data_IF_357189982121
#
_entry.id   IF_357189982121
#
_cell.length_a   1.000
_cell.length_b   1.000
_cell.length_c   1.000
_cell.angle_alpha   90.00
_cell.angle_beta   90.00
_cell.angle_gamma   90.00
#
_symmetry.space_group_name_H-M   'P 1'
#
loop_
_entity.id
_entity.type
_entity.pdbx_description
1 polymer ?
#
# COMPACT_ATOMS: atom_id res chain seq x y z
N UNK A 1 7.55 13.66 19.05
CA UNK A 1 5.96 13.80 18.45
C UNK A 1 5.88 12.04 17.57
N UNK A 2 4.79 11.49 18.12
CA UNK A 2 4.20 10.53 17.90
C UNK A 2 2.98 10.53 16.80
N UNK A 3 3.45 10.18 15.39
CA UNK A 3 1.96 10.74 14.59
C UNK A 3 1.46 9.34 13.94
N UNK A 4 0.34 9.30 13.40
CA UNK A 4 -0.32 7.98 13.03
C UNK A 4 -0.91 8.23 11.89
N UNK A 5 -1.14 7.96 10.60
CA UNK A 5 -1.31 7.65 9.30
C UNK A 5 -2.02 6.70 9.03
N UNK A 6 -3.45 7.34 8.96
CA UNK A 6 -4.35 6.20 8.34
C UNK A 6 -4.53 6.53 7.33
N UNK A 7 -4.74 5.23 5.88
CA UNK A 7 -4.95 5.40 4.79
C UNK A 7 -6.24 4.39 4.19
N UNK A 8 -7.44 4.63 4.21
CA UNK A 8 -8.70 4.72 3.67
C UNK A 8 -8.88 4.31 1.97
N UNK A 9 -8.76 2.50 1.36
CA UNK A 9 -8.82 2.00 0.28
C UNK A 9 -9.60 1.40 0.17
N UNK A 10 -10.18 1.42 -0.90
CA UNK A 10 -10.98 0.26 -1.62
C UNK A 10 -10.62 -1.23 -1.99
N UNK A 11 -9.45 -1.12 -1.94
CA UNK A 11 -8.94 -2.44 -2.35
C UNK A 11 -8.75 -3.04 -4.44
N UNK A 12 -8.70 -1.92 -4.66
CA UNK A 12 -8.79 -1.54 -5.95
C UNK A 12 -7.61 -0.96 -6.00
N UNK A 13 -6.38 -1.67 -5.79
CA UNK A 13 -4.86 -0.66 -6.37
C UNK A 13 -5.27 -1.17 -8.06
N UNK A 14 -5.09 -0.11 -8.94
CA UNK A 14 -4.83 -0.17 -10.28
C UNK A 14 -3.28 -0.96 -10.67
N UNK A 15 -3.50 -2.53 -10.49
CA UNK A 15 -3.09 -3.26 -11.09
C UNK A 15 -3.16 -3.14 -12.62
N UNK A 16 -2.40 -2.76 -13.06
CA UNK A 16 -2.23 -2.59 -14.88
C UNK A 16 -2.05 -3.89 -15.55
N UNK A 17 -2.98 -4.58 -16.39
CA UNK A 17 -3.24 -5.70 -16.54
C UNK A 17 -1.93 -6.02 -17.26
N UNK A 18 -1.25 -5.36 -17.73
CA UNK A 18 0.14 -5.53 -18.47
C UNK A 18 1.37 -5.65 -17.76
N UNK A 19 1.08 -5.91 -16.32
CA UNK A 19 2.20 -5.96 -14.92
C UNK A 19 2.21 -7.56 -15.28
N UNK A 20 3.40 -8.57 -15.49
CA UNK A 20 3.17 -9.90 -14.53
C UNK A 20 3.53 -10.44 -13.61
N UNK A 21 2.57 -11.35 -12.96
CA UNK A 21 2.50 -11.70 -11.57
C UNK A 21 4.15 -11.85 -11.41
N UNK A 22 4.92 -10.78 -10.06
CA UNK A 22 5.76 -10.78 -9.62
C UNK A 22 6.69 -9.88 -9.88
N UNK A 23 6.05 -8.94 -10.57
CA UNK A 23 7.02 -7.63 -10.93
C UNK A 23 5.91 -6.57 -10.54
N UNK A 24 6.93 -5.46 -9.41
CA UNK A 24 6.05 -4.38 -9.04
C UNK A 24 5.80 -2.90 -10.03
N UNK A 25 4.27 -2.56 -10.23
CA UNK A 25 4.45 -1.43 -10.96
C UNK A 25 5.12 -0.32 -10.36
N UNK A 26 4.95 0.54 -11.16
CA UNK A 26 6.01 1.84 -10.77
C UNK A 26 4.90 2.67 -9.59
N UNK A 27 3.85 2.49 -9.46
CA UNK A 27 3.36 2.80 -8.30
C UNK A 27 2.93 1.91 -7.17
N UNK A 28 3.52 0.99 -7.00
CA UNK A 28 3.86 -0.41 -5.77
C UNK A 28 4.93 0.00 -5.27
N UNK A 29 6.20 -0.14 -6.20
CA UNK A 29 7.43 0.53 -5.84
C UNK A 29 7.33 1.69 -5.18
N UNK A 30 6.72 2.67 -5.75
CA UNK A 30 6.97 4.03 -5.19
C UNK A 30 6.16 3.96 -3.45
N UNK A 31 5.04 3.18 -3.39
CA UNK A 31 4.46 3.06 -1.98
C UNK A 31 5.28 2.33 -1.28
N UNK A 32 5.99 1.16 -1.73
CA UNK A 32 6.86 0.43 -0.58
C UNK A 32 8.10 1.74 -0.33
N UNK A 33 8.59 2.72 -1.27
CA UNK A 33 9.61 3.31 -0.92
C UNK A 33 9.24 4.12 0.14
N UNK A 34 8.19 4.57 -0.12
CA UNK A 34 7.51 5.88 0.93
C UNK A 34 7.64 5.41 2.59
N UNK A 35 6.68 3.95 2.59
CA UNK A 35 6.48 3.07 3.63
C UNK A 35 8.24 2.47 4.37
N UNK A 36 9.02 2.39 3.64
CA UNK A 36 10.55 2.42 4.02
C UNK A 36 10.79 3.68 4.62
N UNK A 37 10.94 4.97 3.58
CA UNK A 37 11.52 6.42 4.02
C UNK A 37 10.47 7.11 5.59
N UNK A 38 8.71 6.40 5.32
CA UNK A 38 8.16 6.48 6.48
C UNK A 38 8.93 5.82 8.12
N UNK A 39 9.39 4.48 7.98
CA UNK A 39 9.56 3.38 9.15
C UNK A 39 11.11 4.83 9.77
N UNK A 40 11.97 5.49 9.18
CA UNK A 40 12.92 6.39 10.05
C UNK A 40 12.16 7.49 10.63
N UNK A 41 11.00 7.34 10.84
CA UNK A 41 9.92 8.75 12.03
C UNK A 41 9.39 7.44 12.58
N UNK A 42 9.30 8.29 13.57
CA UNK A 42 8.12 7.67 14.77
C UNK A 42 6.72 7.57 14.28
N UNK A 43 6.33 7.15 13.68
CA UNK A 43 5.36 7.15 12.30
C UNK A 43 4.44 5.35 12.64
N UNK A 44 3.27 5.72 12.82
CA UNK A 44 2.37 4.26 12.04
C UNK A 44 2.01 3.92 11.54
N UNK A 45 1.49 3.25 10.31
CA UNK A 45 0.55 3.44 9.08
C UNK A 45 -0.21 2.63 9.30
N UNK A 46 -1.56 2.62 9.03
CA UNK A 46 -2.91 1.81 8.98
C UNK A 46 -3.03 1.54 7.85
N UNK A 47 -3.64 0.69 6.95
CA UNK A 47 -4.16 0.57 5.97
C UNK A 47 -5.65 0.12 6.12
N UNK A 48 -6.83 0.75 5.72
CA UNK A 48 -7.99 0.14 6.03
C UNK A 48 -8.56 -0.03 5.01
N UNK A 49 -8.85 -1.13 4.55
CA UNK A 49 -9.68 -1.62 3.53
C UNK A 49 -10.92 -1.39 3.65
N UNK A 50 -11.78 -0.77 2.79
CA UNK A 50 -13.65 -0.53 2.42
C UNK A 50 -13.62 -1.10 1.29
N UNK A 51 -15.10 -1.91 1.40
CA UNK A 51 -15.78 -2.40 0.18
C UNK A 51 -15.68 -3.81 0.04
N UNK A 52 -15.86 -4.04 -1.30
CA UNK A 52 -16.41 -6.10 -2.15
C UNK A 52 -14.77 -6.51 -1.72
N UNK A 53 -13.76 -6.14 -1.98
CA UNK A 53 -12.76 -6.49 -2.27
C UNK A 53 -12.31 -6.54 -4.01
N UNK A 54 -11.08 -7.99 -4.28
CA UNK A 54 -10.53 -8.61 -3.48
C UNK A 54 -9.62 -8.05 -2.75
N UNK A 55 -9.18 -8.22 -1.30
CA UNK A 55 -7.99 -7.82 -0.72
C UNK A 55 -6.91 -8.10 -0.52
N UNK A 56 -6.84 -9.50 -1.46
CA UNK A 56 -5.50 -10.34 -1.24
C UNK A 56 -4.15 -9.35 -1.52
N UNK A 57 -4.53 -8.30 -2.39
CA UNK A 57 -3.30 -7.49 -2.71
C UNK A 57 -2.13 -6.84 -1.27
N UNK A 58 -3.51 -6.02 -0.52
CA UNK A 58 -3.09 -5.68 0.83
C UNK A 58 -2.53 -6.28 1.62
N UNK A 59 -2.24 -7.63 1.83
CA UNK A 59 -1.85 -8.85 2.66
C UNK A 59 -0.03 -8.73 2.19
N UNK A 60 -0.11 -8.61 0.80
CA UNK A 60 1.54 -8.58 0.16
C UNK A 60 2.18 -7.12 0.84
N UNK A 61 1.67 -6.49 1.18
CA UNK A 61 2.61 -4.97 1.66
C UNK A 61 2.12 -4.52 2.72
#
# INVERSE_FOLDING_TARGET
QYNVLVIIADGQVTRNVDVPCGKLSPQEQATINSIVAASHYPLSIISVGVGDGPWDEMKYY
#
